data_IF_503386576958
#
_entry.id   IF_503386576958
#
_cell.length_a   1.000
_cell.length_b   1.000
_cell.length_c   1.000
_cell.angle_alpha   90.00
_cell.angle_beta   90.00
_cell.angle_gamma   90.00
#
_symmetry.space_group_name_H-M   'P 1'
#
loop_
_entity.id
_entity.type
_entity.pdbx_description
1 polymer ?
#
# COMPACT_ATOMS: atom_id res chain seq x y z
N UNK A 1 5.54 37.92 45.27
CA UNK A 1 6.52 37.24 46.31
C UNK A 1 5.97 35.64 46.43
N UNK A 2 6.83 34.74 45.21
CA UNK A 2 7.78 33.66 46.27
C UNK A 2 7.52 33.19 47.32
N UNK A 3 7.13 31.56 47.27
CA UNK A 3 7.67 30.35 46.80
C UNK A 3 7.37 28.75 47.22
N UNK A 4 7.70 27.82 46.42
CA UNK A 4 7.99 26.80 47.01
C UNK A 4 7.13 25.66 47.53
N UNK A 5 7.22 24.25 46.76
CA UNK A 5 7.43 23.27 47.19
C UNK A 5 7.32 22.19 46.04
N UNK A 6 8.33 22.35 45.72
CA UNK A 6 9.28 21.46 45.71
C UNK A 6 9.09 19.57 45.43
N UNK A 7 9.65 19.55 44.42
CA UNK A 7 9.50 17.86 43.81
C UNK A 7 10.12 17.15 44.90
N UNK A 8 9.33 15.77 44.99
CA UNK A 8 10.26 14.47 44.74
C UNK A 8 10.34 13.77 43.68
N UNK A 9 11.74 12.96 43.13
CA UNK A 9 11.69 12.14 42.03
C UNK A 9 11.82 11.10 42.82
N UNK A 10 11.40 10.00 42.13
CA UNK A 10 12.32 8.52 41.43
C UNK A 10 11.05 7.59 40.91
N UNK A 11 11.48 7.89 39.64
CA UNK A 11 12.38 6.39 38.58
C UNK A 11 11.79 5.57 39.14
N UNK A 12 11.54 4.66 38.05
CA UNK A 12 12.16 3.92 36.95
C UNK A 12 10.83 2.97 36.08
N UNK A 13 11.14 2.85 34.66
CA UNK A 13 11.75 3.03 33.38
C UNK A 13 10.92 2.81 32.24
N UNK A 14 10.29 3.95 31.32
CA UNK A 14 9.91 4.09 30.48
C UNK A 14 10.91 3.42 29.20
N UNK A 15 11.09 2.35 29.03
CA UNK A 15 11.94 1.55 28.18
C UNK A 15 10.61 1.95 26.57
N UNK A 16 10.60 2.86 26.36
CA UNK A 16 10.09 3.77 25.00
C UNK A 16 11.07 3.26 24.01
N UNK A 17 11.12 2.73 23.20
CA UNK A 17 12.06 2.02 21.77
C UNK A 17 12.55 3.58 21.16
N UNK A 18 13.31 3.95 21.44
CA UNK A 18 13.67 5.42 20.24
C UNK A 18 13.45 4.82 19.08
N UNK A 19 12.86 5.04 18.27
CA UNK A 19 13.04 5.22 17.01
C UNK A 19 12.58 6.90 16.52
N UNK A 20 13.71 7.62 16.61
CA UNK A 20 13.90 8.75 15.77
C UNK A 20 13.88 8.55 14.27
N UNK A 21 13.04 9.57 13.81
CA UNK A 21 13.11 9.49 12.14
C UNK A 21 12.53 11.35 12.31
N UNK A 22 13.74 11.62 12.45
CA UNK A 22 13.67 13.07 11.39
C UNK A 22 13.52 13.13 9.87
N UNK A 23 12.52 13.82 9.21
CA UNK A 23 12.00 14.44 8.45
C UNK A 23 10.45 14.33 7.79
N UNK A 24 9.58 15.56 8.17
CA UNK A 24 8.72 16.33 7.26
C UNK A 24 8.05 15.41 6.62
N UNK A 25 6.48 16.02 7.02
CA UNK A 25 5.24 15.89 6.18
C UNK A 25 4.67 15.05 5.14
N UNK A 26 3.73 14.31 5.13
CA UNK A 26 2.78 14.09 4.29
C UNK A 26 1.11 13.33 4.51
N UNK A 27 0.64 13.47 4.94
CA UNK A 27 -0.53 12.51 4.20
C UNK A 27 -1.08 11.32 5.31
N UNK A 28 -1.88 11.92 6.29
CA UNK A 28 -2.90 10.30 6.66
C UNK A 28 -3.37 9.65 5.06
N UNK A 29 -2.83 8.53 4.93
CA UNK A 29 -3.44 8.11 4.20
C UNK A 29 -3.69 6.37 5.16
N UNK A 30 -5.10 6.24 5.04
CA UNK A 30 -5.91 5.47 5.29
C UNK A 30 -5.11 4.18 5.35
N UNK A 31 -5.37 3.53 7.04
CA UNK A 31 -5.18 1.88 6.82
C UNK A 31 -5.58 0.80 5.94
N UNK A 32 -5.19 1.02 4.69
CA UNK A 32 -5.40 0.00 4.07
C UNK A 32 -4.38 -1.34 4.09
N UNK A 33 -4.89 -2.63 4.48
CA UNK A 33 -3.98 -3.84 4.94
C UNK A 33 -2.83 -3.93 3.87
N UNK A 34 -1.63 -3.33 4.54
CA UNK A 34 -0.25 -3.87 3.60
C UNK A 34 -0.63 -5.31 3.21
N UNK A 35 -1.11 -5.61 1.85
CA UNK A 35 -1.04 -6.65 1.23
C UNK A 35 0.29 -7.17 1.42
N UNK A 36 0.67 -8.04 2.53
CA UNK A 36 1.72 -8.57 2.32
C UNK A 36 2.44 -9.32 0.98
N UNK A 37 3.35 -8.82 0.71
CA UNK A 37 3.83 -9.20 -0.93
C UNK A 37 3.76 -10.57 -0.93
N UNK A 38 3.33 -11.67 -0.45
CA UNK A 38 3.14 -12.46 -1.41
C UNK A 38 3.06 -12.81 -2.85
N UNK A 39 4.13 -11.89 -3.53
CA UNK A 39 3.99 -11.91 -5.06
C UNK A 39 4.56 -13.18 -5.37
N UNK A 40 3.54 -14.13 -5.84
CA UNK A 40 4.64 -15.40 -6.46
C UNK A 40 5.25 -14.66 -7.76
N UNK A 41 6.45 -15.09 -7.38
CA UNK A 41 7.51 -15.06 -8.69
C UNK A 41 6.87 -15.23 -10.11
N UNK A 42 5.79 -16.06 -10.31
CA UNK A 42 5.30 -16.38 -11.77
C UNK A 42 4.90 -14.87 -12.22
N UNK A 43 3.88 -14.36 -11.32
CA UNK A 43 3.43 -13.21 -11.79
C UNK A 43 4.17 -11.80 -12.06
N UNK A 44 5.44 -12.00 -11.90
CA UNK A 44 6.33 -11.07 -12.21
C UNK A 44 6.77 -11.20 -13.26
N UNK A 45 6.90 -12.72 -13.52
CA UNK A 45 7.53 -13.20 -15.12
C UNK A 45 6.47 -12.18 -16.71
N UNK A 46 5.43 -11.87 -16.32
CA UNK A 46 4.55 -11.49 -17.26
C UNK A 46 5.01 -10.46 -18.66
N UNK A 47 5.02 -11.16 -19.77
CA UNK A 47 5.01 -10.17 -20.63
C UNK A 47 4.34 -9.23 -20.54
N UNK A 48 4.61 -8.06 -21.76
CA UNK A 48 4.00 -7.00 -21.78
C UNK A 48 2.72 -7.63 -22.10
N UNK A 49 2.52 -7.63 -23.21
CA UNK A 49 1.35 -8.42 -23.88
C UNK A 49 0.23 -8.95 -22.99
N UNK A 50 0.77 -9.60 -22.12
CA UNK A 50 0.16 -10.50 -20.79
C UNK A 50 -0.58 -9.86 -19.99
N UNK A 51 0.56 -8.74 -19.52
CA UNK A 51 0.17 -7.15 -18.99
C UNK A 51 -1.16 -6.86 -19.27
N UNK A 52 -1.23 -6.40 -20.64
CA UNK A 52 -2.20 -5.36 -21.25
C UNK A 52 -3.47 -6.18 -21.54
N UNK A 53 -3.51 -7.64 -21.63
CA UNK A 53 -4.84 -8.64 -21.89
C UNK A 53 -5.48 -8.72 -20.43
N UNK A 54 -4.52 -8.92 -19.94
CA UNK A 54 -4.95 -9.22 -18.30
C UNK A 54 -5.49 -7.82 -17.75
N UNK A 55 -4.90 -7.12 -17.59
CA UNK A 55 -5.46 -5.69 -17.01
C UNK A 55 -6.59 -4.85 -17.87
N UNK A 56 -7.25 -5.27 -19.14
CA UNK A 56 -8.17 -5.25 -19.69
C UNK A 56 -9.70 -6.19 -19.49
N UNK A 57 -8.55 -7.71 -19.26
CA UNK A 57 -9.82 -8.39 -18.28
C UNK A 57 -10.04 -7.98 -16.97
N UNK A 58 -9.35 -7.50 -16.38
CA UNK A 58 -9.56 -6.91 -14.77
C UNK A 58 -10.19 -5.58 -14.88
N UNK A 59 -9.95 -5.25 -15.53
CA UNK A 59 -11.50 -3.96 -15.38
C UNK A 59 -12.90 -4.29 -16.16
N UNK A 60 -12.85 -5.30 -16.60
CA UNK A 60 -13.87 -6.37 -17.40
C UNK A 60 -14.81 -6.79 -15.81
N UNK A 61 -14.15 -7.35 -15.42
CA UNK A 61 -13.85 -8.11 -14.19
C UNK A 61 -14.76 -7.48 -12.78
N UNK A 62 -14.44 -6.17 -12.85
CA UNK A 62 -14.85 -5.35 -12.11
C UNK A 62 -15.83 -4.63 -12.67
N UNK A 63 -16.18 -4.87 -13.83
CA UNK A 63 -17.28 -3.67 -14.61
C UNK A 63 -17.22 -2.28 -14.67
N UNK A 64 -16.03 -2.15 -14.75
CA UNK A 64 -15.70 -0.15 -15.12
C UNK A 64 -16.04 -0.27 -16.27
N UNK A 65 -16.88 1.21 -16.18
CA UNK A 65 -17.42 1.65 -17.67
C UNK A 65 -16.35 2.69 -18.50
N UNK A 66 -16.65 3.39 -19.12
CA UNK A 66 -15.48 3.62 -20.16
C UNK A 66 -14.73 4.82 -19.16
N UNK A 67 -15.53 5.64 -19.01
CA UNK A 67 -15.17 6.35 -17.68
C UNK A 67 -14.32 6.78 -16.59
N UNK A 68 -14.26 5.37 -16.19
CA UNK A 68 -13.28 4.85 -15.38
C UNK A 68 -12.12 4.00 -15.61
N UNK A 69 -12.30 3.08 -17.12
CA UNK A 69 -11.20 2.46 -17.94
C UNK A 69 -10.33 3.66 -19.00
N UNK A 70 -11.07 4.58 -19.22
CA UNK A 70 -9.88 6.04 -19.80
C UNK A 70 -8.45 6.40 -18.94
N UNK A 71 -8.77 6.55 -17.68
CA UNK A 71 -7.81 7.18 -16.60
C UNK A 71 -6.82 5.89 -16.14
N UNK A 72 -7.29 4.23 -16.34
CA UNK A 72 -6.44 3.01 -16.51
C UNK A 72 -5.75 2.51 -17.10
N UNK A 73 -6.19 3.35 -18.57
CA UNK A 73 -5.77 3.03 -19.69
C UNK A 73 -4.50 3.88 -19.90
N UNK A 74 -4.23 5.35 -19.22
CA UNK A 74 -3.49 6.16 -19.59
C UNK A 74 -2.40 5.82 -18.75
N UNK A 75 -2.37 4.65 -17.39
CA UNK A 75 -1.06 4.64 -16.86
C UNK A 75 -0.05 3.80 -17.38
N UNK A 76 1.13 3.92 -17.14
CA UNK A 76 2.33 3.42 -17.05
C UNK A 76 2.17 1.93 -16.92
N UNK A 77 3.16 1.37 -17.94
CA UNK A 77 2.82 -0.32 -17.56
C UNK A 77 3.33 -0.86 -16.58
N UNK A 78 3.90 -0.05 -15.85
CA UNK A 78 4.78 -0.73 -14.16
C UNK A 78 3.29 -0.62 -13.43
N UNK A 79 2.55 0.57 -13.42
CA UNK A 79 1.26 0.49 -12.29
C UNK A 79 0.36 -0.69 -12.99
N UNK A 80 0.25 -0.69 -14.33
CA UNK A 80 -0.37 -1.69 -14.50
C UNK A 80 -0.49 -2.73 -14.42
N UNK A 81 1.11 -3.37 -14.29
CA UNK A 81 1.94 -4.48 -13.72
C UNK A 81 1.13 -4.64 -12.17
N UNK A 82 1.87 -4.11 -11.65
CA UNK A 82 1.21 -3.86 -10.15
C UNK A 82 0.12 -4.36 -9.83
N UNK A 83 -1.34 -3.44 -10.90
CA UNK A 83 -2.43 -3.80 -10.43
C UNK A 83 -2.92 -5.05 -10.74
N UNK A 84 -2.17 -5.71 -12.29
CA UNK A 84 -2.53 -7.42 -12.34
C UNK A 84 -1.83 -8.12 -11.66
N UNK A 85 -0.98 -8.02 -11.09
CA UNK A 85 -0.32 -9.12 -10.00
C UNK A 85 -1.22 -9.15 -8.97
N UNK A 86 -2.04 -7.52 -8.26
CA UNK A 86 -2.93 -7.93 -7.28
C UNK A 86 -4.11 -8.73 -7.31
N UNK A 87 -4.51 -8.33 -8.69
CA UNK A 87 -5.67 -9.01 -9.34
C UNK A 87 -5.65 -10.37 -9.14
N UNK A 88 -4.62 -11.13 -9.89
CA UNK A 88 -4.15 -12.72 -9.96
C UNK A 88 -4.04 -13.10 -8.89
N UNK A 89 -3.28 -12.59 -7.72
CA UNK A 89 -3.29 -12.90 -6.06
C UNK A 89 -4.43 -12.92 -5.49
N UNK A 90 -5.60 -12.14 -5.47
CA UNK A 90 -7.28 -11.66 -4.86
C UNK A 90 -7.89 -13.21 -5.42
N UNK A 91 -7.61 -13.22 -7.14
CA UNK A 91 -8.70 -14.11 -7.89
C UNK A 91 -7.92 -15.87 -7.41
N UNK A 92 -6.89 -15.69 -7.37
CA UNK A 92 -6.18 -17.14 -7.30
C UNK A 92 -6.53 -17.81 -6.15
N UNK A 93 -6.79 -16.73 -4.75
CA UNK A 93 -7.09 -17.37 -3.44
C UNK A 93 -8.70 -17.58 -3.04
N UNK A 94 -9.48 -17.58 -3.88
CA UNK A 94 -11.15 -17.70 -4.37
C UNK A 94 -11.22 -18.73 -4.58
N UNK A 95 -10.25 -19.83 -5.32
CA UNK A 95 -10.82 -21.59 -5.68
C UNK A 95 -10.19 -22.07 -4.32
#
# INVERSE_FOLDING_TARGET
RDRITSFRKSGVKREKPLIQHPIDSQASISELPVAQPIVDERCMNLSEKEVMDLFEKMMEDMNLNEERKAPLRDKDLSTKREMVVQYISATAKSV
#
